data_IF_782499269132
#
_entry.id   IF_782499269132
#
_cell.length_a   1.000
_cell.length_b   1.000
_cell.length_c   1.000
_cell.angle_alpha   90.00
_cell.angle_beta   90.00
_cell.angle_gamma   90.00
#
_symmetry.space_group_name_H-M   'P 1'
#
loop_
_entity.id
_entity.type
_entity.pdbx_description
1 polymer ?
#
# COMPACT_ATOMS: atom_id res chain seq x y z
N UNK A 1 -9.74 40.32 25.33
CA UNK A 1 -8.89 39.08 26.47
C UNK A 1 -9.32 37.81 25.42
N UNK A 2 -10.40 37.40 25.39
CA UNK A 2 -10.95 36.42 25.14
C UNK A 2 -10.81 35.91 23.78
N UNK A 3 -10.64 36.75 22.70
CA UNK A 3 -10.59 36.51 21.25
C UNK A 3 -8.64 36.09 20.86
N UNK A 4 -8.02 36.52 21.94
CA UNK A 4 -6.72 36.88 21.97
C UNK A 4 -6.00 35.76 22.95
N UNK A 5 -6.78 34.81 23.94
CA UNK A 5 -6.78 33.50 23.97
C UNK A 5 -6.86 32.02 23.43
N UNK A 6 -8.23 32.72 22.49
CA UNK A 6 -8.22 31.66 21.69
C UNK A 6 -7.66 31.48 20.24
N UNK A 7 -6.99 32.50 19.76
CA UNK A 7 -6.45 33.03 19.05
C UNK A 7 -4.73 31.98 19.40
N UNK A 8 -4.28 32.27 20.34
CA UNK A 8 -3.27 31.03 20.93
C UNK A 8 -3.38 29.77 21.26
N UNK A 9 -4.45 29.73 21.58
CA UNK A 9 -4.87 27.72 21.53
C UNK A 9 -5.05 27.47 19.87
N UNK A 10 -5.51 28.59 19.13
CA UNK A 10 -5.48 28.32 17.61
C UNK A 10 -3.94 27.81 17.05
N UNK A 11 -3.20 29.20 17.69
CA UNK A 11 -1.78 28.89 17.22
C UNK A 11 -1.02 27.38 17.48
N UNK A 12 -1.37 27.45 18.49
CA UNK A 12 -0.49 26.47 19.55
C UNK A 12 -1.22 24.84 19.06
N UNK A 13 -2.26 24.67 18.60
CA UNK A 13 -3.09 23.63 17.89
C UNK A 13 -2.45 23.27 16.50
N UNK A 14 -2.65 24.19 16.03
CA UNK A 14 -2.10 24.40 14.91
C UNK A 14 -0.71 24.00 14.50
N UNK A 15 0.59 24.50 15.55
CA UNK A 15 2.13 24.25 15.49
C UNK A 15 1.50 22.31 16.07
N UNK A 16 1.00 21.68 16.73
CA UNK A 16 1.15 20.31 17.42
C UNK A 16 0.81 19.68 16.08
N UNK A 17 -0.24 20.00 15.54
CA UNK A 17 -0.72 19.63 14.45
C UNK A 17 0.29 18.88 12.93
N UNK A 18 0.76 20.09 12.67
CA UNK A 18 1.75 20.23 11.76
C UNK A 18 2.82 19.47 12.06
N UNK A 19 3.30 19.43 13.61
CA UNK A 19 4.61 18.26 13.96
C UNK A 19 4.36 16.97 13.75
N UNK A 20 3.15 17.24 13.71
CA UNK A 20 3.05 15.31 13.53
C UNK A 20 2.59 14.92 12.47
N UNK A 21 2.29 15.67 11.47
CA UNK A 21 2.33 15.38 9.78
C UNK A 21 3.75 15.69 9.15
N UNK A 22 4.44 16.36 10.04
CA UNK A 22 5.88 16.86 9.51
C UNK A 22 6.66 15.46 9.76
N UNK A 23 6.37 14.73 10.73
CA UNK A 23 6.91 14.06 11.15
C UNK A 23 6.56 12.62 10.63
N UNK A 24 4.85 12.19 9.92
CA UNK A 24 4.26 11.01 9.56
C UNK A 24 5.16 11.64 7.90
N UNK A 25 4.98 12.37 7.53
CA UNK A 25 5.69 12.76 6.35
C UNK A 25 7.59 12.50 6.03
N UNK A 26 7.83 13.33 6.81
CA UNK A 26 9.51 12.90 6.86
C UNK A 26 9.71 10.78 6.92
N UNK A 27 8.91 10.05 7.73
CA UNK A 27 8.80 8.98 7.90
C UNK A 27 8.43 8.30 6.22
N UNK A 28 7.12 8.60 5.84
CA UNK A 28 7.20 7.93 4.14
C UNK A 28 8.15 8.40 3.58
N UNK A 29 9.36 9.44 3.48
CA UNK A 29 10.27 9.77 2.68
C UNK A 29 11.21 9.29 2.79
N UNK A 30 11.94 8.91 4.28
CA UNK A 30 12.81 7.56 4.86
C UNK A 30 12.38 6.04 4.25
N UNK A 31 11.20 5.46 4.48
CA UNK A 31 10.72 4.34 3.69
C UNK A 31 10.95 4.13 2.33
N UNK A 32 10.57 5.46 1.53
CA UNK A 32 10.88 5.55 -0.17
C UNK A 32 11.78 5.46 -0.27
N UNK A 33 13.16 6.32 0.59
CA UNK A 33 14.04 5.75 0.20
C UNK A 33 14.97 4.32 0.74
N UNK A 34 14.57 3.93 1.81
CA UNK A 34 14.79 2.38 2.38
C UNK A 34 14.74 1.51 1.11
N UNK A 35 12.98 1.71 0.34
CA UNK A 35 12.54 1.14 -0.68
C UNK A 35 14.02 0.91 -1.67
N UNK A 36 13.68 2.14 -2.14
CA UNK A 36 14.70 2.28 -3.45
C UNK A 36 16.09 1.28 -2.91
N UNK A 37 16.79 1.80 -2.03
CA UNK A 37 17.67 1.36 -1.21
C UNK A 37 17.65 -0.64 -1.58
N UNK A 38 16.22 -0.99 -0.55
CA UNK A 38 16.19 -2.58 -1.00
C UNK A 38 16.01 -3.40 -1.99
N UNK A 39 15.55 -2.74 -3.24
CA UNK A 39 15.08 -3.30 -4.43
C UNK A 39 15.99 -2.56 -5.39
N UNK A 40 16.43 -1.66 -5.36
CA UNK A 40 17.62 -1.14 -6.15
C UNK A 40 16.73 0.26 -7.62
N UNK A 41 14.84 0.15 -7.38
CA UNK A 41 14.11 0.63 -8.39
C UNK A 41 13.03 1.55 -7.50
N UNK A 42 13.01 2.67 -8.01
CA UNK A 42 11.66 3.13 -7.56
C UNK A 42 10.45 3.15 -8.54
N UNK A 43 9.95 2.45 -7.37
CA UNK A 43 8.45 1.84 -8.05
C UNK A 43 8.05 2.82 -8.81
N UNK A 44 7.74 4.20 -8.18
CA UNK A 44 6.77 5.19 -8.77
C UNK A 44 7.36 5.37 -9.96
N UNK A 45 8.08 5.16 -10.52
CA UNK A 45 8.53 5.29 -12.06
C UNK A 45 8.97 4.18 -13.30
N UNK A 46 8.55 3.42 -12.78
CA UNK A 46 9.21 1.42 -13.32
C UNK A 46 8.04 1.46 -14.62
N UNK A 47 8.42 1.03 -15.25
CA UNK A 47 7.32 1.02 -16.53
C UNK A 47 6.34 -0.25 -16.25
N UNK A 48 5.06 0.07 -16.87
CA UNK A 48 4.04 -0.27 -16.52
C UNK A 48 3.39 -1.47 -17.97
N UNK A 49 2.07 -1.88 -17.60
CA UNK A 49 1.55 -2.81 -18.33
C UNK A 49 2.05 -3.94 -19.19
N UNK A 50 1.87 -4.42 -19.81
CA UNK A 50 2.08 -5.90 -20.36
C UNK A 50 3.42 -6.38 -20.06
N UNK A 51 4.27 -5.30 -20.54
CA UNK A 51 5.63 -5.96 -20.37
C UNK A 51 6.71 -4.76 -19.46
N UNK A 52 5.58 -4.38 -18.04
CA UNK A 52 6.44 -3.76 -16.46
C UNK A 52 7.02 -4.38 -16.14
N UNK A 53 8.05 -3.97 -14.81
CA UNK A 53 8.71 -4.59 -14.56
C UNK A 53 7.83 -5.47 -12.93
N UNK A 54 6.73 -5.07 -12.53
CA UNK A 54 6.05 -6.12 -11.79
C UNK A 54 5.72 -6.71 -12.41
N UNK A 55 4.96 -6.99 -13.26
CA UNK A 55 4.63 -8.08 -14.48
C UNK A 55 5.32 -9.11 -14.57
N UNK A 56 6.37 -8.60 -15.17
CA UNK A 56 7.29 -9.78 -15.91
C UNK A 56 8.34 -10.25 -14.79
N UNK A 57 8.33 -9.90 -13.25
CA UNK A 57 9.22 -10.14 -12.23
C UNK A 57 8.61 -11.72 -11.74
N UNK A 58 10.14 -12.32 -11.66
CA UNK A 58 9.85 -13.86 -10.86
C UNK A 58 9.57 -14.28 -10.23
N UNK A 59 8.93 -15.05 -9.72
CA UNK A 59 7.97 -15.49 -8.08
C UNK A 59 9.30 -15.10 -7.16
N UNK A 60 10.71 -15.25 -7.27
CA UNK A 60 11.45 -14.93 -6.01
C UNK A 60 11.60 -13.17 -5.58
N UNK A 61 12.22 -13.03 -6.81
CA UNK A 61 12.33 -11.47 -6.67
C UNK A 61 10.51 -10.69 -6.09
N UNK A 62 9.50 -11.48 -6.89
CA UNK A 62 8.45 -10.67 -6.51
C UNK A 62 7.97 -10.78 -5.03
N UNK A 63 7.97 -12.31 -4.34
CA UNK A 63 7.67 -12.05 -2.79
C UNK A 63 9.22 -11.14 -1.82
N UNK A 64 10.10 -11.08 -2.57
CA UNK A 64 10.51 -10.13 -1.89
C UNK A 64 10.39 -8.46 -2.06
N UNK A 65 9.87 -8.30 -3.21
CA UNK A 65 9.62 -6.80 -3.52
C UNK A 65 8.70 -6.21 -3.29
N UNK A 66 7.25 -7.43 -2.97
CA UNK A 66 6.03 -6.99 -2.32
C UNK A 66 6.08 -6.09 -0.89
N UNK A 67 6.56 -7.43 -0.01
CA UNK A 67 6.86 -6.94 1.33
C UNK A 67 7.51 -5.18 1.23
N UNK A 68 8.48 -5.20 0.39
CA UNK A 68 9.16 -3.66 0.59
C UNK A 68 8.20 -2.08 0.15
N UNK A 69 7.74 -2.78 -1.16
CA UNK A 69 6.21 -2.19 -1.14
C UNK A 69 5.27 -2.00 -0.56
N UNK A 70 4.33 -2.79 0.48
CA UNK A 70 3.58 -3.27 0.95
C UNK A 70 4.33 -1.77 2.27
N UNK A 71 5.17 -2.03 2.78
CA UNK A 71 5.99 -1.25 3.87
C UNK A 71 6.13 0.69 3.60
N UNK A 72 6.47 0.81 1.94
CA UNK A 72 6.59 2.02 1.58
C UNK A 72 4.83 2.57 1.54
N UNK A 73 3.71 1.18 1.28
CA UNK A 73 2.86 2.46 1.00
C UNK A 73 2.30 2.20 2.53
N UNK A 74 2.54 1.30 3.66
CA UNK A 74 1.84 1.60 4.90
C UNK A 74 1.85 3.16 5.26
N UNK A 75 3.86 3.91 5.20
CA UNK A 75 4.13 4.82 5.40
C UNK A 75 3.41 6.39 4.97
N UNK A 76 3.30 5.57 3.76
CA UNK A 76 2.53 6.80 2.73
C UNK A 76 0.64 7.11 3.37
N UNK A 77 0.08 5.57 3.41
CA UNK A 77 -1.19 6.12 4.14
C UNK A 77 -1.43 6.34 5.68
N UNK A 78 -0.36 6.07 6.56
CA UNK A 78 -0.14 6.47 7.61
C UNK A 78 0.06 8.24 8.09
N UNK A 79 -0.06 8.73 6.72
CA UNK A 79 0.18 9.90 6.87
C UNK A 79 -1.76 10.56 7.24
N UNK A 80 -2.77 9.79 7.44
CA UNK A 80 -3.74 9.55 7.93
C UNK A 80 -3.97 10.99 7.91
N UNK A 81 -4.56 11.94 7.30
CA UNK A 81 -4.61 13.58 7.40
C UNK A 81 -6.71 13.27 7.37
N UNK A 82 -7.38 14.49 8.19
CA UNK A 82 -8.40 14.53 7.63
C UNK A 82 -9.14 15.28 6.75
N UNK A 83 -9.88 15.84 6.42
CA UNK A 83 -9.96 16.71 5.76
C UNK A 83 -10.13 18.12 6.12
N UNK A 84 -10.41 18.27 7.34
CA UNK A 84 -10.12 19.38 8.00
C UNK A 84 -8.56 19.64 8.34
N UNK A 85 -7.96 18.98 9.09
CA UNK A 85 -6.61 19.29 9.25
C UNK A 85 -6.14 19.55 7.79
N UNK A 86 -6.51 19.48 6.65
CA UNK A 86 -5.39 20.21 5.22
C UNK A 86 -5.88 21.30 5.15
N UNK A 87 -5.23 22.38 6.13
CA UNK A 87 -5.97 23.87 6.18
C UNK A 87 -5.28 24.97 5.82
N UNK A 88 -4.15 24.78 5.20
CA UNK A 88 -3.03 25.51 4.76
C UNK A 88 -2.09 24.93 2.86
N UNK A 89 -1.62 25.59 2.34
CA UNK A 89 -0.81 25.63 1.17
C UNK A 89 0.08 24.90 1.68
N UNK A 90 0.74 24.79 2.77
CA UNK A 90 2.03 23.57 2.83
C UNK A 90 1.60 21.97 3.01
N UNK A 91 0.60 21.90 3.86
CA UNK A 91 0.20 20.55 4.03
C UNK A 91 -0.70 20.32 3.02
N UNK A 92 -1.73 20.97 2.18
CA UNK A 92 -2.31 20.76 0.82
C UNK A 92 -1.35 20.15 -0.28
N UNK A 93 -0.01 21.01 -0.40
CA UNK A 93 1.21 20.73 -1.19
C UNK A 93 1.71 19.32 -1.06
N UNK A 94 2.20 19.25 0.82
CA UNK A 94 2.86 17.57 0.61
C UNK A 94 1.83 16.52 0.33
N UNK A 95 0.25 16.64 1.01
CA UNK A 95 -0.50 15.75 0.57
C UNK A 95 -0.94 15.66 -0.86
N UNK A 96 -1.25 16.45 -2.17
CA UNK A 96 -0.87 16.10 -2.92
C UNK A 96 0.07 15.45 -3.41
N UNK A 97 1.33 15.50 -3.07
CA UNK A 97 2.69 14.86 -3.57
C UNK A 97 2.47 13.09 -3.44
N UNK A 98 1.83 13.18 -1.89
CA UNK A 98 1.60 11.63 -1.55
C UNK A 98 0.52 11.36 -2.10
N UNK A 99 -0.59 11.77 -2.73
CA UNK A 99 -1.71 11.59 -3.45
C UNK A 99 -1.17 10.73 -4.89
N UNK A 100 -0.04 11.74 -5.53
CA UNK A 100 0.30 11.39 -6.96
C UNK A 100 1.02 10.05 -6.52
N UNK A 101 1.98 10.03 -5.35
CA UNK A 101 3.17 8.70 -5.48
C UNK A 101 1.79 7.64 -4.80
N UNK A 102 0.69 7.80 -4.17
CA UNK A 102 -0.26 6.91 -4.19
C UNK A 102 -0.63 6.21 -5.21
N UNK A 103 -0.69 6.87 -5.63
CA UNK A 103 -1.62 6.05 -7.10
C UNK A 103 -0.29 5.18 -8.03
N UNK A 104 0.84 5.87 -8.15
CA UNK A 104 1.88 5.20 -8.75
C UNK A 104 2.09 3.98 -8.01
N UNK A 105 2.29 4.22 -6.60
CA UNK A 105 2.45 2.94 -5.68
C UNK A 105 1.20 1.60 -5.70
N UNK A 106 0.27 2.24 -5.73
CA UNK A 106 -0.98 0.98 -6.10
C UNK A 106 -0.75 0.76 -7.51
N UNK A 107 -0.61 1.17 -8.55
CA UNK A 107 -0.65 0.59 -9.84
C UNK A 107 0.41 -0.59 -9.68
N UNK A 108 1.69 -0.37 -8.83
CA UNK A 108 2.77 -1.25 -9.43
C UNK A 108 2.01 -2.01 -8.34
N UNK A 109 1.84 -2.25 -7.23
CA UNK A 109 1.40 -3.12 -6.27
C UNK A 109 0.17 -3.89 -6.91
N UNK A 110 -0.87 -3.54 -7.39
CA UNK A 110 -1.68 -4.18 -8.14
C UNK A 110 -0.93 -5.14 -9.37
N UNK A 111 -0.09 -4.83 -10.54
CA UNK A 111 0.58 -5.39 -10.95
C UNK A 111 1.23 -6.36 -10.50
N UNK A 112 1.90 -6.29 -9.38
CA UNK A 112 2.78 -7.18 -8.85
C UNK A 112 1.56 -8.28 -8.26
N UNK A 113 0.61 -8.24 -7.65
CA UNK A 113 -0.38 -9.10 -7.18
C UNK A 113 -0.81 -9.72 -8.09
N UNK A 114 -1.25 -9.15 -9.51
CA UNK A 114 -1.60 -9.63 -10.51
C UNK A 114 -0.64 -11.13 -11.03
N UNK A 115 0.49 -10.68 -10.93
CA UNK A 115 1.41 -11.46 -11.39
C UNK A 115 1.65 -12.79 -10.55
N UNK A 116 1.63 -12.39 -8.80
CA UNK A 116 1.91 -13.06 -8.28
C UNK A 116 0.43 -14.60 -7.95
N UNK A 117 -0.33 -13.79 -8.32
CA UNK A 117 -2.06 -14.77 -8.69
C UNK A 117 -1.82 -15.67 -9.51
N UNK A 118 -1.36 -14.69 -11.08
CA UNK A 118 -1.11 -15.63 -12.26
C UNK A 118 0.02 -16.70 -11.67
N UNK A 119 0.90 -17.22 -10.66
CA UNK A 119 1.69 -17.73 -10.49
C UNK A 119 1.57 -18.94 -9.44
N UNK A 120 0.22 -18.33 -8.67
CA UNK A 120 0.24 -18.97 -7.17
C UNK A 120 -0.21 -20.78 -7.29
N UNK A 121 -0.93 -21.48 -8.15
CA UNK A 121 -1.08 -22.49 -7.92
C UNK A 121 -0.04 -23.33 -8.68
N UNK A 122 1.04 -22.95 -9.29
CA UNK A 122 2.47 -23.51 -9.56
C UNK A 122 3.60 -23.29 -8.25
N UNK A 123 3.23 -22.87 -7.53
CA UNK A 123 4.10 -22.39 -6.49
C UNK A 123 3.87 -23.82 -5.40
N UNK A 124 5.39 -23.88 -4.84
CA UNK A 124 5.39 -24.36 -3.38
C UNK A 124 4.76 -24.32 -2.45
N UNK A 125 3.90 -25.14 -1.10
CA UNK A 125 4.20 -25.23 -0.42
C UNK A 125 4.23 -23.91 0.55
N UNK A 126 5.27 -23.27 0.61
CA UNK A 126 6.02 -22.50 1.44
C UNK A 126 6.07 -20.75 0.61
N UNK A 127 5.74 -20.65 -0.66
CA UNK A 127 5.55 -20.06 -1.52
C UNK A 127 4.12 -19.25 -1.54
N UNK A 128 3.07 -20.22 -1.42
CA UNK A 128 1.66 -20.12 -1.78
C UNK A 128 1.40 -19.45 -0.13
N UNK A 129 1.90 -20.09 1.31
CA UNK A 129 1.97 -19.31 1.86
C UNK A 129 2.19 -17.98 2.43
N UNK A 130 3.17 -17.75 2.11
CA UNK A 130 3.75 -16.03 1.85
C UNK A 130 2.98 -15.24 0.81
N UNK A 131 2.58 -15.98 -0.53
CA UNK A 131 1.95 -14.91 -1.33
C UNK A 131 -0.05 -15.19 -0.82
N UNK A 132 -0.30 -15.73 -0.02
CA UNK A 132 -1.74 -15.68 0.81
C UNK A 132 -1.76 -14.45 1.32
N UNK A 133 -0.38 -14.46 2.74
CA UNK A 133 -0.66 -13.57 3.28
C UNK A 133 -0.05 -12.29 2.72
N UNK A 134 0.71 -12.07 1.86
CA UNK A 134 0.51 -10.80 0.66
C UNK A 134 -0.45 -10.11 -0.13
N UNK A 135 -1.11 -11.34 -0.49
CA UNK A 135 -2.41 -10.95 -1.19
C UNK A 135 -3.59 -10.47 0.12
N UNK A 136 -3.42 -11.04 1.39
CA UNK A 136 -4.77 -11.21 2.59
C UNK A 136 -4.56 -9.73 2.83
N UNK A 137 -2.88 -9.36 3.01
CA UNK A 137 -2.39 -7.65 3.39
C UNK A 137 -2.79 -6.44 2.35
N UNK A 138 -2.70 -7.08 0.75
CA UNK A 138 -3.07 -6.14 0.03
C UNK A 138 -4.72 -6.19 -0.06
N UNK A 139 -5.79 -6.95 0.37
CA UNK A 139 -6.96 -6.31 0.03
C UNK A 139 -6.82 -5.49 1.11
N UNK A 140 -6.57 -5.44 2.88
CA UNK A 140 -6.31 -4.44 3.57
C UNK A 140 -5.76 -3.06 2.97
N UNK A 141 -5.00 -2.67 2.66
CA UNK A 141 -4.53 -1.74 2.52
C UNK A 141 -5.37 -1.28 1.24
N UNK A 142 -6.14 -2.03 -0.01
CA UNK A 142 -7.17 -1.35 -0.56
C UNK A 142 -7.70 -0.79 -0.21
N UNK A 143 -8.56 -1.01 1.12
CA UNK A 143 -9.67 -0.44 1.92
C UNK A 143 -9.01 0.71 1.95
N UNK A 144 -7.76 0.47 2.70
CA UNK A 144 -7.09 2.02 3.33
C UNK A 144 -6.74 3.23 2.64
N UNK A 145 -6.59 2.94 0.75
CA UNK A 145 -6.23 3.46 0.10
C UNK A 145 -7.83 4.08 -0.36
N UNK A 146 -8.80 3.47 -0.33
CA UNK A 146 -10.30 4.04 -0.77
C UNK A 146 -10.48 4.47 0.21
N UNK A 147 -10.07 4.97 1.61
CA UNK A 147 -10.75 6.02 2.88
C UNK A 147 -9.47 7.32 2.33
N UNK A 148 -8.25 7.15 1.95
CA UNK A 148 -7.56 8.12 1.75
C UNK A 148 -7.68 8.45 0.85
N UNK A 149 -8.70 8.25 -0.80
CA UNK A 149 -8.75 8.81 -2.04
C UNK A 149 -10.08 9.45 -1.72
N UNK A 150 -10.97 9.11 -0.65
CA UNK A 150 -11.91 10.05 -0.20
C UNK A 150 -11.74 11.68 0.36
N UNK A 151 -10.77 11.25 0.95
CA UNK A 151 -10.37 12.61 1.77
C UNK A 151 -9.81 13.36 0.76
N UNK A 152 -8.97 12.87 -0.23
CA UNK A 152 -8.08 13.40 -1.51
C UNK A 152 -9.75 14.38 -2.16
N UNK A 153 -10.62 13.64 -2.95
CA UNK A 153 -11.78 14.05 -3.09
C UNK A 153 -12.40 14.99 -2.42
N UNK A 154 -12.78 15.29 -0.81
CA UNK A 154 -13.25 15.97 -0.20
C UNK A 154 -12.04 17.54 -0.22
N UNK A 155 -11.15 17.28 -0.37
CA UNK A 155 -10.16 18.45 -0.50
C UNK A 155 -9.97 19.09 -1.54
N UNK A 156 -10.70 18.80 -2.60
CA UNK A 156 -10.98 19.44 -4.08
C UNK A 156 -10.11 18.70 -4.98
N UNK A 157 -9.36 17.52 -4.82
CA UNK A 157 -8.90 16.54 -6.42
C UNK A 157 -9.84 16.29 -7.31
N UNK A 158 -9.80 16.28 -8.40
CA UNK A 158 -11.27 15.75 -8.96
C UNK A 158 -10.80 14.58 -9.40
N UNK A 159 -12.36 14.76 -9.68
CA UNK A 159 -12.71 13.05 -9.38
C UNK A 159 -12.30 12.28 -10.84
N UNK A 160 -12.17 13.16 -11.65
CA UNK A 160 -11.25 12.51 -13.03
C UNK A 160 -10.15 11.80 -12.42
N UNK A 161 -9.04 12.65 -11.73
CA UNK A 161 -8.18 12.03 -11.17
C UNK A 161 -8.10 10.89 -10.00
N UNK A 162 -9.48 10.11 -9.52
CA UNK A 162 -8.71 9.69 -8.71
C UNK A 162 -9.49 7.85 -9.20
N UNK A 163 -9.29 6.94 -8.95
CA UNK A 163 -9.66 5.33 -9.60
C UNK A 163 -10.27 5.44 -9.42
N UNK A 164 -11.61 4.53 -9.92
CA UNK A 164 -12.30 3.79 -8.92
C UNK A 164 -11.47 2.32 -8.90
N UNK A 165 -11.98 1.89 -7.41
CA UNK A 165 -11.04 0.70 -6.97
C UNK A 165 -12.22 -0.52 -6.93
N UNK A 166 -11.85 -1.39 -7.69
CA UNK A 166 -12.87 -2.77 -7.56
C UNK A 166 -12.22 -3.62 -6.20
N UNK A 167 -13.54 -4.02 -5.98
CA UNK A 167 -13.68 -4.90 -4.77
C UNK A 167 -12.93 -6.21 -5.52
N UNK A 168 -11.91 -7.06 -4.55
CA UNK A 168 -11.69 -8.33 -5.37
C UNK A 168 -13.23 -9.53 -4.60
N UNK A 169 -12.80 -10.55 -6.14
CA UNK A 169 -13.95 -11.45 -5.18
C UNK A 169 -13.98 -12.26 -4.20
N UNK A 170 -15.09 -12.51 -3.34
CA UNK A 170 -14.94 -13.37 -2.04
C UNK A 170 -14.31 -14.33 -2.54
N UNK A 171 -14.63 -14.97 -3.89
CA UNK A 171 -14.38 -16.64 -3.65
C UNK A 171 -13.01 -17.08 -4.52
N UNK A 172 -11.93 -16.13 -4.95
CA UNK A 172 -11.16 -16.10 -5.15
C UNK A 172 -10.26 -15.97 -3.81
N UNK A 173 -10.16 -15.57 -3.05
CA UNK A 173 -9.50 -15.45 -1.22
C UNK A 173 -9.94 -17.18 -1.20
N UNK A 174 -11.04 -17.47 -1.15
CA UNK A 174 -11.59 -19.13 -0.56
C UNK A 174 -10.86 -20.11 -1.45
N UNK A 175 -10.59 -19.87 -2.99
CA UNK A 175 -9.90 -20.52 -3.64
C UNK A 175 -8.41 -20.81 -3.24
N UNK A 176 -8.02 -19.56 -3.13
CA UNK A 176 -6.38 -19.42 -2.63
C UNK A 176 -6.16 -20.33 -1.08
N UNK A 177 -6.97 -20.12 -0.27
CA UNK A 177 -7.08 -20.62 0.82
C UNK A 177 -7.18 -22.05 0.56
N UNK A 178 -8.04 -22.75 -0.30
CA UNK A 178 -8.23 -24.16 -0.46
C UNK A 178 -7.20 -24.88 -0.93
N UNK A 179 -6.98 -24.19 -1.81
CA UNK A 179 -5.32 -24.53 -2.61
C UNK A 179 -4.14 -24.96 -1.77
N UNK A 180 -3.62 -23.91 -1.17
CA UNK A 180 -2.78 -23.85 -0.04
C UNK A 180 -3.45 -25.35 1.47
N UNK A 181 -4.26 -25.49 1.60
CA UNK A 181 -4.92 -26.12 2.67
C UNK A 181 -4.78 -27.96 1.96
N UNK A 182 -4.88 -28.15 0.73
CA UNK A 182 -4.66 -29.12 0.09
C UNK A 182 -3.24 -29.70 -0.28
N UNK A 183 -2.22 -28.60 -0.69
CA UNK A 183 -1.03 -28.69 -0.31
C UNK A 183 -0.28 -28.86 1.26
N UNK A 184 -1.31 -28.52 2.28
CA UNK A 184 -0.93 -29.15 3.91
C UNK A 184 -1.29 -30.61 3.73
N UNK A 185 -2.40 -31.04 3.74
CA UNK A 185 -2.53 -32.29 3.59
C UNK A 185 -1.83 -33.20 2.48
N UNK A 186 -1.12 -33.05 2.05
CA UNK A 186 -0.54 -33.89 1.03
C UNK A 186 0.97 -34.04 1.39
N UNK A 187 1.11 -33.37 2.45
CA UNK A 187 3.13 -33.57 3.07
C UNK A 187 2.80 -34.32 4.46
N UNK A 188 1.54 -34.37 4.89
CA UNK A 188 1.70 -35.32 6.58
C UNK A 188 1.14 -36.28 5.86
N UNK A 189 1.02 -37.11 4.63
CA UNK A 189 0.95 -38.68 4.59
C UNK A 189 2.00 -39.17 3.96
N UNK A 190 3.28 -38.63 4.32
CA UNK A 190 4.96 -39.47 4.50
C UNK A 190 4.78 -40.55 5.35
N UNK A 191 4.62 -41.58 5.08
CA UNK A 191 4.59 -42.97 6.33
C UNK A 191 6.02 -42.68 7.57
N UNK A 192 5.86 -42.53 8.57
CA UNK A 192 6.66 -42.68 9.39
C UNK A 192 7.86 -43.86 8.93
N UNK A 193 9.31 -43.24 9.20
CA UNK A 193 10.25 -43.92 8.52
C UNK A 193 10.49 -45.75 9.15
N UNK A 194 10.44 -46.67 7.88
CA UNK A 194 10.53 -48.01 7.66
C UNK A 194 12.40 -47.99 7.86
#
# INVERSE_FOLDING_TARGET
MLVKLERIKSFHFLGYTMSTFIRRYSRYLNEKSLAYRLIAIDITKTKRGTNGVMRTMNTKELLNTLPVIQTQFDALLNFNANPDELTNGIIHAAFLLLFKDSLRLFAAYNEGILNLLGKYFDMRKNQCRESLDIYIKFLGRTTKLAQFLKVAEQVGIDQNEIPYLTQAPHSLLEALKQHLASLEEKNDILPPYR
#
